data_IF_575614933671
#
_entry.id   IF_575614933671
#
_cell.length_a   1.000
_cell.length_b   1.000
_cell.length_c   1.000
_cell.angle_alpha   90.00
_cell.angle_beta   90.00
_cell.angle_gamma   90.00
#
_symmetry.space_group_name_H-M   'P 1'
#
loop_
_entity.id
_entity.type
_entity.pdbx_description
1 polymer ?
#
# COMPACT_ATOMS: atom_id res chain seq x y z
N UNK A 1 -7.59 -18.07 13.46
CA UNK A 1 -6.05 -17.48 12.92
C UNK A 1 -6.50 -16.32 12.88
N UNK A 2 -5.32 -15.26 12.56
CA UNK A 2 -5.64 -14.09 12.52
C UNK A 2 -4.58 -13.68 10.62
N UNK A 3 -5.72 -13.55 10.03
CA UNK A 3 -5.17 -13.30 8.64
C UNK A 3 -4.16 -12.35 8.80
N UNK A 4 -2.40 -12.19 7.77
CA UNK A 4 -1.74 -11.39 7.82
C UNK A 4 -2.33 -9.94 7.14
N UNK A 5 -1.75 -9.07 7.69
CA UNK A 5 -1.66 -7.52 6.86
C UNK A 5 -0.56 -7.41 5.83
N UNK A 6 -0.96 -7.27 4.36
CA UNK A 6 0.12 -7.14 3.38
C UNK A 6 0.81 -6.38 3.40
N UNK A 7 1.90 -5.49 3.32
CA UNK A 7 2.67 -4.36 3.46
C UNK A 7 3.53 -4.66 1.89
N UNK A 8 2.80 -3.60 0.65
CA UNK A 8 3.80 -3.24 -0.46
C UNK A 8 4.16 -2.50 -0.15
N UNK A 9 5.79 -2.22 -1.01
CA UNK A 9 7.19 -1.69 -1.08
C UNK A 9 6.97 -1.69 0.67
N UNK A 10 7.21 -2.74 1.39
CA UNK A 10 7.67 -2.87 2.71
C UNK A 10 9.14 -2.75 3.01
N UNK A 11 10.35 -3.12 1.95
CA UNK A 11 11.97 -2.86 2.03
C UNK A 11 11.94 -1.19 2.01
N UNK A 12 10.99 -0.28 1.37
CA UNK A 12 11.36 1.63 1.53
C UNK A 12 11.23 2.05 2.88
N UNK A 13 11.72 3.20 2.49
CA UNK A 13 11.73 4.02 3.71
C UNK A 13 10.22 4.11 4.81
N UNK A 14 9.16 4.19 4.10
CA UNK A 14 8.08 4.47 5.19
C UNK A 14 7.92 2.76 5.03
N UNK A 15 7.40 2.33 4.21
CA UNK A 15 7.35 0.87 3.96
C UNK A 15 7.76 -0.45 5.44
N UNK A 16 8.90 0.29 5.80
CA UNK A 16 9.42 -0.30 6.58
C UNK A 16 9.33 -0.09 8.22
N UNK A 17 9.16 1.12 8.08
CA UNK A 17 8.29 1.65 9.31
C UNK A 17 7.40 1.16 9.65
N UNK A 18 6.17 0.96 8.72
CA UNK A 18 4.87 0.66 8.68
C UNK A 18 5.15 -1.00 9.33
N UNK A 19 6.03 -1.69 8.37
CA UNK A 19 6.23 -3.14 9.07
C UNK A 19 6.86 -3.12 10.74
N UNK A 20 7.85 -2.40 11.32
CA UNK A 20 8.02 -2.52 12.28
C UNK A 20 6.86 -2.08 13.15
N UNK A 21 5.89 -1.27 12.65
CA UNK A 21 4.83 -0.52 13.71
C UNK A 21 3.61 -1.62 14.48
N UNK A 22 3.74 -2.47 12.68
CA UNK A 22 2.91 -3.66 12.91
C UNK A 22 3.22 -4.81 13.82
N UNK A 23 4.11 -5.03 13.42
CA UNK A 23 4.89 -5.92 14.21
C UNK A 23 4.79 -6.23 15.55
N UNK A 24 5.53 -4.68 16.13
CA UNK A 24 5.00 -4.22 17.59
C UNK A 24 4.10 -3.85 18.46
N UNK A 25 2.67 -4.36 17.57
CA UNK A 25 1.57 -3.96 18.02
C UNK A 25 0.83 -5.89 17.67
N UNK A 26 2.06 -6.72 17.68
CA UNK A 26 1.84 -8.43 17.58
C UNK A 26 0.90 -8.08 16.57
N UNK A 27 0.92 -7.60 15.28
CA UNK A 27 0.10 -8.06 13.79
C UNK A 27 1.05 -9.05 12.95
N UNK A 28 0.38 -9.66 12.86
CA UNK A 28 0.85 -11.44 11.25
C UNK A 28 1.24 -9.47 10.34
N UNK A 29 2.65 -10.04 9.58
CA UNK A 29 2.53 -8.88 8.65
C UNK A 29 3.39 -9.70 7.27
N UNK A 30 2.75 -9.83 6.35
CA UNK A 30 3.19 -10.05 4.73
C UNK A 30 3.83 -9.03 4.11
N UNK A 31 5.48 -9.50 3.59
CA UNK A 31 6.04 -8.43 2.83
C UNK A 31 6.19 -8.65 1.24
N UNK A 32 5.09 -7.74 0.34
CA UNK A 32 5.34 -7.97 -0.94
C UNK A 32 6.95 -7.36 -1.26
N UNK A 33 8.12 -8.26 -1.97
CA UNK A 33 9.07 -7.78 -2.31
C UNK A 33 9.26 -8.58 -3.60
N UNK A 34 10.06 -7.83 -4.66
CA UNK A 34 10.60 -8.24 -5.74
C UNK A 34 11.61 -9.13 -5.74
N UNK A 35 12.57 -9.60 -4.62
CA UNK A 35 13.67 -10.05 -4.29
C UNK A 35 12.90 -11.35 -3.15
N UNK A 36 13.22 -12.68 -3.19
CA UNK A 36 13.24 -13.21 -2.51
C UNK A 36 14.33 -13.49 -1.38
N UNK A 37 13.79 -13.65 -0.35
CA UNK A 37 14.55 -13.58 1.02
C UNK A 37 15.19 -12.17 1.49
N UNK A 38 13.95 -11.10 1.28
CA UNK A 38 14.52 -9.86 1.64
C UNK A 38 14.45 -9.54 2.73
N UNK A 39 15.96 -8.84 3.14
CA UNK A 39 16.39 -8.98 4.65
C UNK A 39 14.75 -7.82 5.46
N UNK A 40 14.61 -8.26 6.73
CA UNK A 40 13.87 -7.51 6.98
C UNK A 40 13.30 -8.25 8.88
N UNK A 41 12.48 -7.69 9.65
CA UNK A 41 11.89 -8.63 10.82
C UNK A 41 10.40 -8.97 10.55
N UNK A 42 10.09 -8.70 9.30
CA UNK A 42 8.70 -9.63 8.83
C UNK A 42 8.75 -11.02 8.82
N UNK A 43 8.16 -11.18 9.21
CA UNK A 43 7.76 -12.93 8.91
C UNK A 43 7.61 -13.80 8.33
N UNK A 44 6.93 -12.94 7.60
CA UNK A 44 6.87 -13.60 6.47
C UNK A 44 7.06 -13.18 4.72
N UNK A 45 7.35 -13.21 3.63
CA UNK A 45 7.57 -12.37 2.28
C UNK A 45 6.28 -12.99 1.47
N UNK A 46 6.35 -12.48 0.24
CA UNK A 46 5.74 -12.86 -0.58
C UNK A 46 6.82 -12.30 -1.73
N UNK A 47 7.31 -12.84 -2.89
CA UNK A 47 8.01 -12.59 -3.76
C UNK A 47 6.14 -12.36 -4.92
N UNK A 48 6.97 -11.16 -5.39
CA UNK A 48 5.90 -10.66 -6.09
C UNK A 48 6.55 -9.40 -7.00
N UNK A 49 6.12 -8.64 -8.06
CA UNK A 49 5.91 -7.84 -8.88
C UNK A 49 4.49 -7.01 -9.20
N UNK A 50 4.96 -5.65 -8.63
CA UNK A 50 3.48 -4.57 -8.88
C UNK A 50 3.70 -4.47 -10.35
N UNK A 51 4.75 -3.98 -10.96
CA UNK A 51 4.88 -3.66 -12.77
C UNK A 51 4.42 -5.02 -13.20
N UNK A 52 4.71 -6.18 -13.37
CA UNK A 52 4.50 -7.12 -14.03
C UNK A 52 3.31 -8.03 -13.62
N UNK A 53 3.00 -7.70 -12.81
CA UNK A 53 1.73 -8.30 -12.28
C UNK A 53 2.13 -10.38 -11.64
N UNK A 54 3.37 -10.57 -11.77
CA UNK A 54 3.72 -12.03 -11.25
C UNK A 54 3.75 -11.97 -9.46
N UNK A 55 3.10 -13.06 -9.27
CA UNK A 55 2.91 -12.91 -7.88
C UNK A 55 2.07 -12.23 -7.06
N UNK A 56 1.41 -11.56 -7.39
CA UNK A 56 0.13 -10.63 -6.79
C UNK A 56 -1.04 -11.29 -6.09
N UNK A 57 -2.00 -12.54 -6.98
CA UNK A 57 -2.19 -12.77 -6.42
C UNK A 57 -2.35 -13.84 -5.27
N UNK A 58 -0.62 -14.74 -5.63
CA UNK A 58 -0.65 -15.44 -4.59
C UNK A 58 0.13 -14.46 -3.31
N UNK A 59 0.48 -13.36 -3.10
CA UNK A 59 0.49 -12.00 -2.22
C UNK A 59 -0.38 -11.30 -1.41
N UNK A 60 -1.91 -11.74 -2.55
CA UNK A 60 -2.62 -11.47 -1.68
C UNK A 60 -3.46 -12.30 -1.26
N UNK A 61 -3.79 -13.42 -1.58
CA UNK A 61 -4.22 -14.75 -0.78
C UNK A 61 -4.36 -14.76 0.52
N UNK A 62 -6.19 -14.98 1.04
CA UNK A 62 -5.42 -14.95 2.64
C UNK A 62 -5.59 -13.79 3.77
N UNK A 63 -5.39 -12.59 2.79
CA UNK A 63 -4.98 -11.38 3.70
C UNK A 63 -6.53 -10.56 3.97
N UNK A 64 -6.25 -9.55 4.88
CA UNK A 64 -7.58 -8.65 5.42
C UNK A 64 -6.98 -7.48 4.90
N UNK A 65 -6.43 -7.10 5.05
CA UNK A 65 -5.86 -5.28 5.07
C UNK A 65 -4.36 -5.48 4.13
N UNK A 66 -4.56 -4.90 3.24
CA UNK A 66 -3.53 -4.28 2.12
C UNK A 66 -2.65 -3.03 2.71
N UNK A 67 -2.18 -2.54 2.95
CA UNK A 67 -0.94 -1.31 3.18
C UNK A 67 0.11 -1.37 1.73
N UNK A 68 -0.88 -0.30 1.06
CA UNK A 68 -0.40 -0.11 -0.20
C UNK A 68 0.62 1.42 0.02
N UNK A 69 2.27 1.34 -0.11
CA UNK A 69 3.07 2.26 0.54
C UNK A 69 4.26 2.11 -0.79
N UNK A 70 4.27 1.11 -2.39
CA UNK A 70 4.67 1.20 -3.49
C UNK A 70 4.54 1.95 -4.29
N UNK A 71 5.21 3.38 -3.82
CA UNK A 71 5.37 4.52 -4.54
C UNK A 71 6.69 4.53 -5.38
N UNK A 72 6.69 4.69 -6.78
CA UNK A 72 8.22 4.98 -8.06
C UNK A 72 8.42 6.34 -8.27
N UNK A 73 7.49 7.26 -8.03
CA UNK A 73 7.13 8.58 -7.79
C UNK A 73 6.53 8.87 -9.78
N UNK A 74 5.92 7.75 -10.44
CA UNK A 74 5.80 7.82 -11.87
C UNK A 74 4.13 7.42 -11.73
N UNK A 75 4.24 7.37 -13.26
CA UNK A 75 2.99 7.01 -13.91
C UNK A 75 2.48 5.41 -13.94
N UNK A 76 3.95 4.89 -13.57
CA UNK A 76 3.76 3.20 -13.33
C UNK A 76 3.42 2.93 -11.75
N UNK A 77 3.11 3.60 -11.50
CA UNK A 77 2.30 3.91 -9.50
C UNK A 77 0.56 3.52 -10.23
N UNK A 78 0.08 3.77 -11.11
CA UNK A 78 -1.13 4.00 -10.94
C UNK A 78 -1.78 2.58 -11.89
N UNK A 79 -0.66 1.70 -12.75
CA UNK A 79 -1.21 0.48 -13.34
C UNK A 79 -0.64 -0.70 -12.33
N UNK A 80 0.26 -0.23 -11.33
CA UNK A 80 0.43 -1.14 -10.66
C UNK A 80 -0.40 -1.45 -9.12
N UNK A 81 -1.05 -0.16 -8.94
CA UNK A 81 -2.35 0.06 -7.77
C UNK A 81 -3.24 -0.71 -8.75
N UNK A 82 -3.81 -0.36 -10.55
CA UNK A 82 -4.59 -0.95 -10.71
C UNK A 82 -4.47 -2.48 -10.81
N UNK A 83 -3.13 -3.16 -10.68
CA UNK A 83 -3.26 -4.93 -10.93
C UNK A 83 -3.26 -5.16 -9.44
N UNK A 84 -2.81 -4.60 -8.65
CA UNK A 84 -3.02 -5.13 -6.97
C UNK A 84 -4.74 -4.44 -7.14
N UNK A 85 -5.47 -3.89 -6.88
CA UNK A 85 -6.73 -3.82 -6.91
C UNK A 85 -7.08 -5.42 -7.52
N UNK A 86 -6.98 -5.32 -8.35
CA UNK A 86 -7.93 -6.74 -9.62
C UNK A 86 -7.45 -7.89 -8.52
N UNK A 87 -5.46 -7.99 -7.95
CA UNK A 87 -5.61 -9.07 -7.17
C UNK A 87 -6.48 -9.02 -5.94
N UNK A 88 -6.79 -8.09 -5.13
CA UNK A 88 -6.97 -8.50 -4.72
C UNK A 88 -9.17 -8.46 -4.20
N UNK A 89 -9.41 -8.24 -5.11
CA UNK A 89 -10.63 -7.95 -5.96
C UNK A 89 -10.70 -10.03 -5.90
N UNK A 90 -9.98 -10.36 -5.96
CA UNK A 90 -10.41 -11.91 -6.64
C UNK A 90 -10.20 -12.89 -5.46
N UNK A 91 -9.46 -12.54 -4.44
CA UNK A 91 -8.89 -12.87 -3.09
C UNK A 91 -9.29 -12.60 -1.78
N UNK A 92 -10.76 -12.16 -1.77
CA UNK A 92 -11.52 -11.96 -0.57
C UNK A 92 -11.93 -10.14 -0.68
N UNK A 93 -11.50 -9.39 -1.17
CA UNK A 93 -12.05 -8.17 -1.09
C UNK A 93 -11.38 -7.70 0.27
N UNK A 94 -10.16 -7.23 0.20
CA UNK A 94 -9.22 -6.95 1.55
C UNK A 94 -9.65 -5.47 1.40
N UNK A 95 -9.56 -4.93 2.87
CA UNK A 95 -9.72 -3.79 3.15
C UNK A 95 -8.13 -2.79 2.36
N UNK A 96 -8.09 -2.00 1.50
CA UNK A 96 -7.00 -0.86 0.85
C UNK A 96 -6.69 -0.03 1.54
N UNK A 97 -5.40 0.15 2.38
CA UNK A 97 -4.76 1.66 2.85
C UNK A 97 -4.02 1.37 1.95
N UNK A 98 -4.39 3.14 1.25
CA UNK A 98 -3.45 3.76 0.08
C UNK A 98 -2.75 5.03 0.91
N UNK A 99 -1.51 4.92 0.81
CA UNK A 99 -0.44 6.11 1.18
C UNK A 99 -0.52 7.27 -0.13
N UNK A 100 -1.47 8.28 -0.03
CA UNK A 100 -1.00 9.58 -0.57
C UNK A 100 -0.08 10.05 -0.09
N UNK A 101 -0.55 11.91 -0.42
CA UNK A 101 0.52 13.21 0.22
C UNK A 101 -0.30 14.08 0.20
N UNK A 102 -0.21 14.68 1.19
CA UNK A 102 -1.18 16.23 1.32
C UNK A 102 -0.53 16.92 0.21
N UNK A 103 -1.96 17.72 0.07
CA UNK A 103 -1.84 18.87 -1.33
C UNK A 103 -1.76 18.13 -2.39
N UNK A 104 -2.05 17.01 -2.58
CA UNK A 104 -1.86 16.09 -4.44
C UNK A 104 -2.73 16.42 -5.49
N UNK A 105 -4.35 17.36 -4.89
CA UNK A 105 -4.99 18.02 -5.85
C UNK A 105 -4.36 19.41 -5.93
N UNK A 106 -3.77 19.87 -5.46
CA UNK A 106 -3.07 21.31 -5.35
C UNK A 106 -1.78 21.60 -6.34
N UNK A 107 -0.96 20.87 -6.19
CA UNK A 107 0.61 20.88 -6.89
C UNK A 107 0.27 20.41 -8.57
N UNK A 108 0.58 20.92 -9.24
CA UNK A 108 1.10 20.69 -10.90
C UNK A 108 1.76 20.54 -10.92
N UNK A 109 2.78 19.13 -10.07
CA UNK A 109 4.02 17.72 -10.48
C UNK A 109 3.49 17.01 -10.87
N UNK A 110 4.20 16.80 -12.02
CA UNK A 110 4.10 14.92 -13.12
C UNK A 110 3.42 13.77 -11.85
N UNK A 111 4.37 13.93 -10.91
CA UNK A 111 4.47 12.72 -9.72
C UNK A 111 2.88 13.04 -8.94
N UNK A 112 2.36 14.16 -8.88
CA UNK A 112 1.43 14.30 -7.86
C UNK A 112 0.02 14.09 -8.62
N UNK A 113 0.23 13.96 -10.02
CA UNK A 113 -1.10 13.35 -10.94
C UNK A 113 -1.16 12.15 -10.86
N UNK A 114 0.54 11.75 -11.26
CA UNK A 114 -0.18 10.31 -11.11
C UNK A 114 -0.59 9.36 -9.52
N UNK A 115 0.15 10.02 -8.70
CA UNK A 115 -0.62 9.86 -7.10
C UNK A 115 -2.40 10.15 -6.72
N UNK A 116 -2.52 11.10 -7.42
CA UNK A 116 -4.32 11.41 -7.99
C UNK A 116 -4.48 10.35 -9.01
N UNK A 117 -3.94 10.21 -9.47
CA UNK A 117 -4.57 8.90 -10.77
C UNK A 117 -4.69 7.58 -9.85
N UNK A 118 -3.53 7.24 -9.20
CA UNK A 118 -3.68 5.99 -8.13
C UNK A 118 -4.72 5.78 -7.41
N UNK A 119 -4.98 7.35 -6.57
CA UNK A 119 -5.85 7.55 -5.84
C UNK A 119 -7.31 6.98 -5.99
N UNK A 120 -7.85 7.98 -7.80
CA UNK A 120 -8.99 8.00 -8.30
C UNK A 120 -9.19 6.37 -8.35
N UNK A 121 -8.32 5.52 -9.04
CA UNK A 121 -8.69 4.11 -8.43
C UNK A 121 -8.91 3.05 -7.67
N UNK A 122 -8.02 3.61 -6.24
CA UNK A 122 -8.78 2.83 -5.50
C UNK A 122 -9.73 3.42 -4.84
N UNK A 123 -10.44 4.59 -4.79
CA UNK A 123 -11.92 5.01 -5.02
C UNK A 123 -12.36 4.35 -5.71
N UNK A 124 -12.63 4.07 -6.80
CA UNK A 124 -13.14 3.24 -7.89
C UNK A 124 -13.54 2.15 -7.76
N UNK A 125 -12.24 1.41 -6.91
CA UNK A 125 -11.79 -0.41 -6.81
C UNK A 125 -13.35 -1.22 -6.53
N UNK A 126 -14.42 -0.49 -6.03
CA UNK A 126 -14.70 -1.43 -5.27
C UNK A 126 -14.60 -2.11 -3.81
N UNK A 127 -13.23 -1.76 -3.37
CA UNK A 127 -12.97 -2.50 -2.34
C UNK A 127 -13.19 -1.37 -1.11
N UNK A 128 -13.55 -2.04 0.26
CA UNK A 128 -13.14 -1.35 1.16
C UNK A 128 -11.72 -0.66 1.62
N UNK A 129 -11.93 1.02 1.33
CA UNK A 129 -10.86 1.54 1.61
C UNK A 129 -10.36 2.76 2.10
N UNK A 130 -8.79 3.14 2.43
CA UNK A 130 -8.24 3.91 3.58
C UNK A 130 -7.52 4.98 2.90
N UNK A 131 -7.41 5.86 2.09
CA UNK A 131 -6.64 6.88 1.82
C UNK A 131 -5.74 7.88 2.85
N UNK A 132 -4.92 7.47 3.07
CA UNK A 132 -3.91 8.25 4.12
C UNK A 132 -3.24 9.87 3.36
N UNK A 133 -3.53 10.88 3.86
CA UNK A 133 -2.67 11.81 3.09
C UNK A 133 -1.80 12.22 4.14
N UNK A 134 -0.34 11.86 4.49
CA UNK A 134 0.83 12.54 5.70
C UNK A 134 0.89 13.89 5.03
N UNK A 135 1.32 14.58 5.72
CA UNK A 135 2.12 16.16 5.28
C UNK A 135 3.62 15.78 4.83
N UNK A 136 4.21 16.25 4.14
CA UNK A 136 5.41 15.57 3.71
C UNK A 136 6.09 16.87 4.11
N UNK A 137 6.75 16.30 5.37
CA UNK A 137 7.80 17.17 6.66
C UNK A 137 8.94 16.38 6.54
N UNK A 138 10.05 16.93 6.53
CA UNK A 138 11.14 16.92 6.90
C UNK A 138 11.85 16.57 8.24
N UNK A 139 10.60 16.62 8.97
CA UNK A 139 10.19 15.97 10.57
C UNK A 139 8.93 14.88 10.78
N UNK A 140 9.84 13.71 10.92
CA UNK A 140 8.72 12.68 11.50
C UNK A 140 7.66 13.16 12.37
N UNK A 141 6.16 12.69 12.15
CA UNK A 141 5.29 12.40 13.12
C UNK A 141 5.09 13.35 14.27
N UNK A 142 4.21 14.07 14.81
CA UNK A 142 2.90 13.55 14.99
C UNK A 142 2.18 14.98 14.84
N UNK A 143 1.50 15.08 13.58
CA UNK A 143 -0.08 15.68 13.48
C UNK A 143 -0.64 15.13 12.28
N UNK A 144 -1.77 15.23 12.71
CA UNK A 144 -3.30 15.06 11.88
C UNK A 144 -2.70 14.90 10.99
N UNK A 145 -2.65 13.80 10.50
CA UNK A 145 -3.33 13.49 8.96
C UNK A 145 -4.87 13.12 8.71
N UNK A 146 -4.72 13.40 7.34
CA UNK A 146 -6.56 13.46 7.10
C UNK A 146 -6.76 12.03 6.39
N UNK A 147 -7.39 11.44 6.70
CA UNK A 147 -8.38 10.37 6.92
C UNK A 147 -9.06 10.64 5.44
N UNK A 148 -9.36 9.83 4.68
CA UNK A 148 -10.55 9.80 4.33
C UNK A 148 -11.11 8.47 3.92
N UNK A 149 -11.96 8.00 4.35
CA UNK A 149 -12.90 6.71 4.22
C UNK A 149 -13.76 6.39 3.13
N UNK A 150 -14.08 5.11 2.49
CA UNK A 150 -14.61 4.83 2.14
C UNK A 150 -15.86 3.90 2.54
N UNK A 151 -16.82 3.91 2.51
CA UNK A 151 -17.96 3.23 3.43
C UNK A 151 -17.88 1.80 3.57
N UNK A 152 -17.87 1.28 4.79
CA UNK A 152 -18.25 0.00 5.00
C UNK A 152 -19.70 -0.29 4.52
#
# INVERSE_FOLDING_TARGET
MRKPILVTGGTGTLGSVVVQRLLDTGQDVRVLSRRPGSTGTAREWATGDLRTGAGIDAATSGVDVIVHCATTLSSKDVAATERLIGAARRNGEPHLVYISIVGVDRVPLFYYRAKLEAEERVRNSGLPWTILRPRSSTTWWPARSRCSAGHL
#
